data_IF_938494087194
#
_entry.id   IF_938494087194
#
_cell.length_a   1.000
_cell.length_b   1.000
_cell.length_c   1.000
_cell.angle_alpha   90.00
_cell.angle_beta   90.00
_cell.angle_gamma   90.00
#
_symmetry.space_group_name_H-M   'P 1'
#
loop_
_entity.id
_entity.type
_entity.pdbx_description
1 polymer ?
#
# COMPACT_ATOMS: atom_id res chain seq x y z
N UNK A 1 -17.46 -0.08 -5.99
CA UNK A 1 -18.25 -0.91 -5.19
C UNK A 1 -18.15 -1.31 -3.86
N UNK A 2 -18.43 -1.31 -2.64
CA UNK A 2 -18.39 -0.97 -1.53
C UNK A 2 -18.12 -2.79 -0.99
N UNK A 3 -17.19 -3.36 -0.64
CA UNK A 3 -17.45 -4.86 0.00
C UNK A 3 -16.63 -5.89 -1.27
N UNK A 4 -16.71 -5.47 -2.45
CA UNK A 4 -16.69 -6.07 -3.56
C UNK A 4 -15.72 -7.00 -3.62
N UNK A 5 -14.60 -6.50 -2.68
CA UNK A 5 -13.37 -7.51 -2.44
C UNK A 5 -13.05 -8.80 -1.58
N UNK A 6 -14.34 -8.22 -0.68
CA UNK A 6 -15.01 -9.34 0.41
C UNK A 6 -15.48 -10.80 -0.39
N UNK A 7 -16.58 -10.21 -1.19
CA UNK A 7 -17.80 -11.02 -2.03
C UNK A 7 -16.88 -11.86 -2.66
N UNK A 8 -15.74 -11.07 -3.97
CA UNK A 8 -15.02 -12.32 -4.85
C UNK A 8 -14.22 -13.40 -3.65
N UNK A 9 -13.85 -13.11 -2.72
CA UNK A 9 -12.77 -14.18 -1.79
C UNK A 9 -14.47 -14.95 -0.81
N UNK A 10 -15.53 -15.02 -1.27
CA UNK A 10 -16.07 -15.89 -0.40
C UNK A 10 -16.02 -15.74 1.24
N UNK A 11 -15.66 -14.07 2.02
CA UNK A 11 -15.30 -14.01 2.59
C UNK A 11 -16.30 -12.64 3.43
N UNK A 12 -17.01 -13.02 4.78
CA UNK A 12 -17.46 -12.16 5.23
C UNK A 12 -16.40 -10.51 5.84
N UNK A 13 -16.19 -9.60 5.60
CA UNK A 13 -15.56 -8.80 6.44
C UNK A 13 -16.03 -7.86 6.92
N UNK A 14 -16.06 -7.59 8.11
CA UNK A 14 -16.44 -6.43 8.97
C UNK A 14 -15.99 -4.67 8.05
N UNK A 15 -16.69 -4.09 7.57
CA UNK A 15 -15.87 -2.95 6.60
C UNK A 15 -16.44 -1.91 7.36
N UNK A 16 -16.91 -1.49 7.69
CA UNK A 16 -17.79 -0.45 8.66
C UNK A 16 -19.27 -0.14 7.62
N UNK A 17 -20.01 0.75 7.80
CA UNK A 17 -21.36 1.37 7.41
C UNK A 17 -21.17 1.37 6.17
N UNK A 18 -20.01 2.58 5.73
CA UNK A 18 -20.12 3.33 4.25
C UNK A 18 -18.40 3.25 4.10
N UNK A 19 -18.09 3.84 3.32
CA UNK A 19 -16.66 4.30 3.16
C UNK A 19 -16.65 5.47 3.87
N UNK A 20 -15.45 5.18 4.84
CA UNK A 20 -14.75 5.98 5.90
C UNK A 20 -15.64 6.02 6.68
N UNK A 21 -16.41 5.57 7.06
CA UNK A 21 -17.15 5.52 8.60
C UNK A 21 -16.49 5.12 9.60
N UNK A 22 -14.83 4.08 9.18
CA UNK A 22 -14.21 4.20 10.42
C UNK A 22 -13.65 5.52 10.68
N UNK A 23 -13.15 5.85 12.23
CA UNK A 23 -12.52 6.99 12.50
C UNK A 23 -11.31 7.20 12.27
N UNK A 24 -10.28 5.47 12.51
CA UNK A 24 -9.00 5.67 12.09
C UNK A 24 -8.90 6.16 10.45
N UNK A 25 -9.44 5.75 9.37
CA UNK A 25 -9.77 5.72 7.98
C UNK A 25 -9.74 7.33 7.94
N UNK A 26 -11.02 7.94 9.28
CA UNK A 26 -10.65 9.43 8.28
C UNK A 26 -9.61 10.02 9.08
N UNK A 27 -8.99 9.52 9.97
CA UNK A 27 -7.87 10.41 10.85
C UNK A 27 -6.82 10.07 9.47
N UNK A 28 -6.86 9.20 8.87
CA UNK A 28 -5.66 9.24 7.96
C UNK A 28 -6.39 9.95 6.77
N UNK A 29 -7.40 9.86 6.64
CA UNK A 29 -7.66 11.36 5.16
C UNK A 29 -7.58 12.54 5.47
N UNK A 30 -7.85 12.83 6.99
CA UNK A 30 -7.53 14.26 7.47
C UNK A 30 -6.02 14.41 7.20
N UNK A 31 -5.46 13.47 8.01
CA UNK A 31 -3.83 13.84 7.66
C UNK A 31 -3.32 14.45 6.55
N UNK A 32 -3.84 13.00 5.25
CA UNK A 32 -3.01 12.99 3.84
C UNK A 32 -3.61 14.51 3.40
N UNK A 33 -4.66 14.81 3.60
CA UNK A 33 -5.53 16.55 3.10
C UNK A 33 -4.23 17.90 3.99
N UNK A 34 -4.27 17.33 5.01
CA UNK A 34 -3.22 18.65 5.49
C UNK A 34 -1.85 18.59 5.27
N UNK A 35 -1.10 17.34 5.21
CA UNK A 35 0.09 17.29 5.13
C UNK A 35 0.77 17.31 3.35
N UNK A 36 -0.78 16.96 2.55
CA UNK A 36 -0.37 16.71 0.75
C UNK A 36 1.08 16.41 0.59
N UNK A 37 1.06 14.88 1.16
CA UNK A 37 2.47 14.24 0.64
C UNK A 37 3.08 13.89 -0.51
N UNK A 38 3.94 14.00 -1.49
CA UNK A 38 4.00 13.43 -2.62
C UNK A 38 3.74 12.23 -3.50
N UNK A 39 3.71 11.03 -2.22
CA UNK A 39 3.52 9.65 -2.36
C UNK A 39 3.07 9.25 -0.83
N UNK A 40 2.75 7.87 -1.09
CA UNK A 40 2.71 7.17 0.26
C UNK A 40 2.95 5.97 0.03
N UNK A 41 3.90 5.45 0.74
CA UNK A 41 3.55 3.61 0.54
C UNK A 41 3.17 3.24 1.92
N UNK A 42 2.46 2.35 1.15
CA UNK A 42 1.86 1.45 2.06
C UNK A 42 2.21 0.32 2.60
N UNK A 43 2.74 -0.46 3.83
CA UNK A 43 3.14 -1.96 4.13
C UNK A 43 1.97 -2.74 4.36
N UNK A 44 1.64 -3.95 3.79
CA UNK A 44 0.76 -5.12 3.42
C UNK A 44 1.41 -6.55 3.45
N UNK A 45 1.09 -7.44 4.17
CA UNK A 45 1.22 -8.93 3.56
C UNK A 45 0.36 -9.90 2.97
N UNK A 46 -0.07 -10.88 2.49
CA UNK A 46 1.17 -11.73 1.98
C UNK A 46 1.64 -12.18 0.95
N UNK A 47 1.53 -11.00 0.05
CA UNK A 47 1.46 -11.28 -1.44
C UNK A 47 3.20 -11.23 -2.02
N UNK A 48 3.82 -11.00 -1.30
CA UNK A 48 5.16 -11.14 -1.42
C UNK A 48 5.63 -9.95 -3.21
N UNK A 49 5.23 -8.81 -3.44
CA UNK A 49 5.34 -7.48 -4.23
C UNK A 49 5.09 -6.43 -4.18
N UNK A 50 5.77 -5.69 -4.83
CA UNK A 50 5.58 -4.34 -4.70
C UNK A 50 4.53 -3.78 -5.51
N UNK A 51 3.69 -3.30 -5.75
CA UNK A 51 2.00 -2.94 -6.54
C UNK A 51 2.41 -1.42 -6.62
N UNK A 52 2.91 -1.25 -7.51
CA UNK A 52 2.97 0.14 -8.56
C UNK A 52 2.39 0.34 -9.67
N UNK A 53 1.09 0.99 -9.76
CA UNK A 53 0.42 0.35 -11.06
C UNK A 53 1.13 2.07 -12.27
N UNK A 54 1.87 3.00 -11.52
CA UNK A 54 2.56 3.85 -11.87
C UNK A 54 4.07 3.48 -13.02
N UNK A 55 4.76 1.95 -11.94
CA UNK A 55 5.70 1.87 -12.28
C UNK A 55 6.64 2.80 -12.24
N UNK A 56 6.95 3.63 -11.41
CA UNK A 56 7.64 4.79 -10.25
C UNK A 56 9.30 4.75 -10.75
N UNK A 57 9.69 5.67 -9.90
CA UNK A 57 11.01 5.14 -9.45
C UNK A 57 11.50 4.74 -8.34
N UNK A 58 10.18 5.33 -7.74
CA UNK A 58 10.11 5.00 -6.13
C UNK A 58 9.62 3.13 -6.04
N UNK A 59 8.86 2.88 -6.91
CA UNK A 59 8.52 1.44 -6.98
C UNK A 59 9.67 0.86 -7.49
N UNK A 60 10.40 1.11 -8.31
CA UNK A 60 11.85 0.35 -8.94
C UNK A 60 12.70 0.35 -7.99
N UNK A 61 13.04 1.52 -6.94
CA UNK A 61 13.96 1.33 -6.14
C UNK A 61 13.26 0.07 -5.08
N UNK A 62 11.84 0.36 -4.47
CA UNK A 62 11.15 -0.62 -3.70
C UNK A 62 11.49 -1.85 -3.93
N UNK A 63 11.34 -2.34 -5.04
CA UNK A 63 11.41 -3.50 -5.38
C UNK A 63 12.99 -3.99 -5.54
N UNK A 64 13.69 -3.23 -5.62
CA UNK A 64 15.69 -3.45 -5.64
C UNK A 64 15.58 -3.98 -4.03
N UNK A 65 15.42 -2.70 -3.33
CA UNK A 65 16.02 -2.36 -2.10
C UNK A 65 14.94 -3.83 -1.28
N UNK A 66 13.69 -4.46 -1.32
CA UNK A 66 13.24 -5.36 -0.66
C UNK A 66 13.37 -6.75 -1.23
N UNK A 67 13.90 -6.62 -2.58
CA UNK A 67 14.02 -7.85 -3.42
C UNK A 67 12.43 -8.55 -3.53
N UNK A 68 11.56 -7.93 -4.11
CA UNK A 68 10.60 -8.19 -4.07
C UNK A 68 10.39 -7.48 -5.83
N UNK A 69 9.41 -8.28 -6.60
CA UNK A 69 8.57 -8.19 -7.58
C UNK A 69 8.09 -6.91 -8.04
N UNK A 70 8.35 -6.22 -8.92
CA UNK A 70 7.34 -4.85 -9.27
C UNK A 70 6.69 -5.40 -10.10
N UNK A 71 4.60 -5.32 -10.04
CA UNK A 71 3.80 -5.58 -10.39
C UNK A 71 2.77 -4.57 -10.71
N UNK A 72 1.97 -4.34 -11.24
CA UNK A 72 1.10 -2.96 -12.04
C UNK A 72 0.23 -3.15 -10.93
N UNK A 73 -0.46 -4.26 -10.61
CA UNK A 73 -1.74 -5.05 -10.21
C UNK A 73 -1.29 -6.41 -9.53
N UNK A 74 -2.27 -6.48 -8.19
CA UNK A 74 -1.85 -7.82 -7.36
C UNK A 74 -3.39 -8.90 -7.93
N UNK A 75 -3.44 -8.74 -9.08
CA UNK A 75 -4.35 -9.23 -10.38
C UNK A 75 -5.61 -9.55 -9.81
N UNK A 76 -6.39 -8.46 -9.27
CA UNK A 76 -7.37 -8.19 -8.71
C UNK A 76 -8.29 -7.26 -8.25
N UNK A 77 -9.45 -6.06 -8.35
CA UNK A 77 -9.38 -5.04 -7.97
C UNK A 77 -9.85 -4.95 -6.80
N UNK A 78 -9.85 -4.22 -5.91
CA UNK A 78 -9.78 -3.74 -4.36
C UNK A 78 -10.28 -2.53 -3.84
N UNK A 79 -12.03 -2.40 -4.77
CA UNK A 79 -12.19 -1.22 -4.55
C UNK A 79 -12.63 -0.94 -2.77
N UNK A 80 -12.99 0.22 -3.01
CA UNK A 80 -12.74 0.98 -1.57
C UNK A 80 -11.28 0.68 -0.63
N UNK A 81 -10.28 0.29 -1.15
CA UNK A 81 -8.73 0.13 -0.69
C UNK A 81 -7.89 1.49 -0.41
N UNK A 82 -7.32 1.42 1.05
CA UNK A 82 -6.87 3.15 0.72
C UNK A 82 -5.93 3.09 -0.87
N UNK A 83 -5.52 2.41 -1.30
CA UNK A 83 -4.71 2.64 -2.71
C UNK A 83 -5.84 3.34 -3.71
N UNK A 84 -6.82 2.48 -4.24
CA UNK A 84 -8.16 3.16 -4.81
C UNK A 84 -8.56 4.63 -4.69
N UNK A 85 -8.43 4.75 -2.91
CA UNK A 85 -9.05 6.07 -2.80
C UNK A 85 -7.52 7.12 -3.19
N UNK A 86 -6.34 6.51 -2.67
CA UNK A 86 -5.43 7.66 -2.90
C UNK A 86 -5.58 7.63 -4.74
N UNK A 87 -5.63 6.84 -5.48
CA UNK A 87 -6.02 7.28 -6.65
C UNK A 87 -7.14 7.66 -6.95
N UNK A 88 -7.97 8.12 -6.62
CA UNK A 88 -9.45 9.06 -6.74
C UNK A 88 -9.10 10.11 -6.20
N UNK A 89 -7.98 10.68 -5.56
CA UNK A 89 -7.77 11.65 -5.47
C UNK A 89 -6.54 12.34 -5.75
N UNK A 90 -5.66 11.57 -6.87
CA UNK A 90 -4.82 11.65 -7.35
C UNK A 90 -3.15 11.97 -6.91
N UNK A 91 -3.21 11.20 -5.84
CA UNK A 91 -2.29 10.88 -4.98
C UNK A 91 -1.54 9.46 -5.11
N UNK A 92 0.06 9.42 -5.78
CA UNK A 92 1.07 8.16 -5.98
C UNK A 92 0.38 7.44 -4.50
N UNK A 93 0.00 6.00 -4.64
CA UNK A 93 0.32 5.06 -3.90
C UNK A 93 0.96 3.95 -3.73
N UNK A 94 2.29 3.62 -3.44
CA UNK A 94 2.93 2.44 -3.40
C UNK A 94 2.23 1.56 -2.36
N UNK A 95 2.02 -0.36 -3.02
CA UNK A 95 1.84 -1.21 -1.94
C UNK A 95 3.27 -1.89 -1.99
N UNK A 96 3.98 -2.04 -1.03
CA UNK A 96 4.67 -3.10 -0.12
C UNK A 96 3.82 -4.26 0.29
N UNK A 97 3.85 -5.11 -0.55
CA UNK A 97 3.36 -6.95 0.23
C UNK A 97 4.45 -7.64 0.63
N UNK A 98 4.79 -7.33 1.53
CA UNK A 98 5.56 -8.39 2.50
C UNK A 98 5.17 -10.18 1.94
N UNK A 99 6.44 -11.16 2.23
CA UNK A 99 5.93 -12.40 2.19
C UNK A 99 5.28 -13.11 3.52
N UNK A 100 4.67 -14.33 3.49
CA UNK A 100 3.79 -14.80 4.80
C UNK A 100 4.85 -15.37 5.64
N UNK A 101 5.67 -14.31 6.58
CA UNK A 101 6.79 -14.48 6.93
C UNK A 101 6.61 -14.10 8.62
N UNK A 102 6.94 -14.27 9.35
CA UNK A 102 7.00 -13.82 10.70
C UNK A 102 7.25 -12.30 10.92
N UNK A 103 6.84 -11.48 11.94
CA UNK A 103 7.46 -10.46 11.89
C UNK A 103 8.46 -10.36 12.73
N UNK A 104 9.13 -10.77 13.44
CA UNK A 104 10.89 -11.24 13.64
C UNK A 104 11.79 -11.48 12.47
N UNK A 105 11.28 -12.34 11.27
CA UNK A 105 11.77 -12.94 10.37
C UNK A 105 11.57 -11.38 8.94
N UNK A 106 10.66 -10.72 9.14
CA UNK A 106 10.34 -9.23 8.42
C UNK A 106 10.96 -8.54 8.63
N UNK A 107 11.16 -8.12 9.96
CA UNK A 107 12.14 -7.06 10.73
C UNK A 107 13.76 -7.62 9.82
N UNK A 108 14.04 -8.78 10.78
CA UNK A 108 15.69 -9.39 10.26
C UNK A 108 15.80 -8.88 9.14
N UNK A 109 14.79 -9.28 7.80
CA UNK A 109 15.24 -8.86 6.52
C UNK A 109 14.64 -7.31 5.67
N UNK A 110 13.95 -6.71 6.37
CA UNK A 110 13.84 -5.67 5.92
C UNK A 110 14.00 -4.23 6.58
N UNK A 111 14.38 -4.47 7.72
CA UNK A 111 14.39 -2.88 8.20
C UNK A 111 15.45 -1.71 7.50
N UNK A 112 16.78 -2.38 7.44
CA UNK A 112 17.43 -1.57 7.08
C UNK A 112 17.05 -0.72 5.59
N UNK A 113 15.93 -1.60 4.66
CA UNK A 113 15.60 -0.65 3.61
C UNK A 113 14.54 0.21 3.70
N UNK A 114 13.44 -0.31 4.87
CA UNK A 114 12.79 0.50 5.51
C UNK A 114 12.96 1.70 5.82
N UNK A 115 14.49 1.43 7.07
CA UNK A 115 14.98 3.24 7.36
C UNK A 115 15.61 3.96 6.34
N UNK A 116 15.90 3.07 4.98
CA UNK A 116 17.02 3.96 3.62
C UNK A 116 15.56 4.69 3.24
N UNK A 117 14.50 3.60 3.21
CA UNK A 117 13.02 4.80 2.65
C UNK A 117 12.92 5.54 3.04
N UNK A 118 12.93 6.13 4.54
CA UNK A 118 12.82 7.73 4.96
C UNK A 118 14.17 8.38 4.80
N UNK A 119 15.00 7.65 3.43
CA UNK A 119 15.91 8.60 2.86
C UNK A 119 16.11 8.81 1.52
N UNK A 120 15.04 8.47 1.34
CA UNK A 120 14.73 8.44 -0.47
C UNK A 120 14.71 9.53 -0.87
N UNK A 121 15.36 10.17 -1.96
CA UNK A 121 14.73 10.91 -3.18
C UNK A 121 14.81 10.72 -4.18
N UNK A 122 13.92 11.33 -4.82
CA UNK A 122 13.94 11.05 -6.48
C UNK A 122 15.43 11.84 -7.21
N UNK A 123 16.02 10.57 -7.75
CA UNK A 123 17.50 11.32 -8.81
C UNK A 123 16.33 12.22 -9.56
N UNK A 124 17.46 13.30 -9.71
CA UNK A 124 17.21 14.94 -10.30
C UNK A 124 17.73 14.16 -11.88
#
# INVERSE_FOLDING_TARGET
RWNSAAEQRDVVLLTGEKPGSEPETQALCQLIHQIHPAWVVSFHDPLACIEDPGHSALGQWLAGAFSLPLVGSVGYETPGSFGSWCADIGLPCITAEFPPISADEATDKYLQAMTDLLHWHPQR
#
